data_IF_511447727735
#
_entry.id   IF_511447727735
#
_cell.length_a   1.000
_cell.length_b   1.000
_cell.length_c   1.000
_cell.angle_alpha   90.00
_cell.angle_beta   90.00
_cell.angle_gamma   90.00
#
_symmetry.space_group_name_H-M   'P 1'
#
loop_
_entity.id
_entity.type
_entity.pdbx_description
1 polymer ?
#
# COMPACT_ATOMS: atom_id res chain seq x y z
N UNK A 1 22.18 -16.50 12.29
CA UNK A 1 22.20 -16.35 10.66
C UNK A 1 21.51 -14.82 11.17
N UNK A 2 22.02 -13.83 10.50
CA UNK A 2 21.29 -12.62 10.88
C UNK A 2 20.19 -12.26 9.43
N UNK A 3 18.87 -12.27 9.50
CA UNK A 3 18.48 -12.83 8.49
C UNK A 3 18.45 -11.00 8.28
N UNK A 4 19.08 -10.91 6.96
CA UNK A 4 19.05 -9.12 6.25
C UNK A 4 17.56 -9.00 6.30
N UNK A 5 17.21 -8.15 6.42
CA UNK A 5 16.01 -6.75 6.25
C UNK A 5 16.09 -6.87 4.87
N UNK A 6 14.80 -7.24 4.12
CA UNK A 6 14.43 -7.27 2.54
C UNK A 6 13.23 -6.51 2.53
N UNK A 7 13.47 -5.06 1.45
CA UNK A 7 12.47 -4.54 1.31
C UNK A 7 11.83 -4.62 -0.10
N UNK A 8 10.44 -4.81 -0.10
CA UNK A 8 9.94 -4.60 -1.23
C UNK A 8 8.91 -3.21 -1.66
N UNK A 9 9.40 -2.72 -2.79
CA UNK A 9 8.69 -0.92 -2.61
C UNK A 9 8.09 -0.99 -4.00
N UNK A 10 6.93 -0.41 -3.93
CA UNK A 10 6.44 0.08 -5.64
C UNK A 10 6.24 1.14 -5.59
N UNK A 11 6.84 1.78 -6.80
CA UNK A 11 6.10 3.06 -7.58
C UNK A 11 5.94 3.54 -8.78
N UNK A 12 4.57 3.98 -8.34
CA UNK A 12 3.75 4.42 -10.01
C UNK A 12 4.18 5.77 -9.98
N UNK A 13 4.73 5.64 -11.35
CA UNK A 13 5.00 6.68 -11.71
C UNK A 13 4.74 7.25 -13.04
N UNK A 14 4.51 8.53 -13.71
CA UNK A 14 4.15 9.37 -14.23
C UNK A 14 4.22 8.59 -16.07
N UNK A 15 5.86 8.23 -15.77
CA UNK A 15 6.55 8.12 -17.90
C UNK A 15 7.37 6.91 -17.57
N UNK A 16 7.80 6.06 -18.28
CA UNK A 16 8.77 4.92 -18.19
C UNK A 16 9.88 6.11 -18.18
N UNK A 17 10.33 7.07 -18.30
CA UNK A 17 11.71 7.88 -18.28
C UNK A 17 11.77 8.35 -16.60
N UNK A 18 10.91 7.95 -15.94
CA UNK A 18 10.79 8.55 -14.55
C UNK A 18 11.23 7.77 -13.33
N UNK A 19 11.48 6.30 -14.14
CA UNK A 19 12.29 5.10 -13.20
C UNK A 19 13.61 5.20 -13.04
N UNK A 20 14.52 4.89 -12.10
CA UNK A 20 15.87 5.07 -12.10
C UNK A 20 15.99 3.65 -11.56
N UNK A 21 17.49 3.87 -12.32
CA UNK A 21 18.20 2.10 -11.84
C UNK A 21 18.68 2.15 -10.33
N UNK A 22 18.64 1.32 -10.04
CA UNK A 22 18.48 0.74 -8.16
C UNK A 22 18.99 -0.44 -8.24
N UNK A 23 19.44 -1.36 -8.62
CA UNK A 23 20.08 -2.74 -9.22
C UNK A 23 20.93 -2.54 -8.00
N UNK A 24 21.78 -1.68 -7.65
CA UNK A 24 22.98 -1.60 -6.53
C UNK A 24 22.55 -2.09 -5.44
N UNK A 25 21.14 -2.12 -4.78
CA UNK A 25 20.33 -2.05 -3.83
C UNK A 25 20.19 -3.64 -3.57
N UNK A 26 21.08 -4.38 -3.49
CA UNK A 26 20.51 -6.02 -3.19
C UNK A 26 20.06 -6.46 -1.81
N UNK A 27 19.45 -5.52 -1.27
CA UNK A 27 18.47 -5.98 -0.38
C UNK A 27 17.06 -5.41 -0.76
N UNK A 28 16.36 -4.93 -1.94
CA UNK A 28 15.53 -4.23 -2.48
C UNK A 28 15.03 -4.89 -3.52
N UNK A 29 13.57 -5.29 -3.69
CA UNK A 29 13.16 -5.12 -4.60
C UNK A 29 11.96 -4.08 -5.28
N UNK A 30 12.76 -3.03 -5.97
CA UNK A 30 12.14 -2.16 -6.31
C UNK A 30 11.01 -2.11 -7.84
N UNK A 31 9.80 -2.06 -7.78
CA UNK A 31 9.04 -2.32 -8.65
C UNK A 31 8.71 -1.18 -8.89
N UNK A 32 9.26 -0.05 -10.22
CA UNK A 32 8.58 0.98 -11.12
C UNK A 32 7.29 0.50 -11.90
N UNK A 33 6.20 1.31 -11.58
CA UNK A 33 4.92 1.21 -12.34
C UNK A 33 5.08 2.07 -13.40
N UNK A 34 5.03 2.55 -14.21
CA UNK A 34 5.17 3.63 -15.09
C UNK A 34 3.44 3.33 -15.81
N UNK A 35 2.43 4.92 -15.80
CA UNK A 35 1.34 4.88 -16.48
C UNK A 35 1.27 5.08 -17.76
N UNK A 36 2.22 5.64 -18.29
CA UNK A 36 2.40 5.95 -20.03
C UNK A 36 2.06 4.83 -20.64
N UNK A 37 2.39 3.50 -20.33
CA UNK A 37 2.12 2.42 -21.50
C UNK A 37 1.17 2.12 -21.91
N UNK A 38 1.19 1.12 -22.90
CA UNK A 38 -0.48 1.46 -23.58
C UNK A 38 -1.30 1.32 -23.45
N UNK A 39 -2.57 1.43 -23.14
CA UNK A 39 -3.98 2.15 -22.90
C UNK A 39 -4.09 3.66 -21.65
N UNK A 40 -3.19 3.79 -21.38
CA UNK A 40 -2.70 4.64 -20.53
C UNK A 40 -3.41 4.26 -19.08
N UNK A 41 -3.00 4.09 -17.61
CA UNK A 41 -3.19 4.15 -16.52
C UNK A 41 -3.80 5.39 -15.89
N UNK A 42 -4.90 5.22 -15.06
CA UNK A 42 -5.17 6.48 -14.42
C UNK A 42 -4.34 6.34 -12.89
N UNK A 43 -4.55 7.42 -11.72
CA UNK A 43 -3.62 7.16 -10.97
C UNK A 43 -4.17 6.29 -9.94
N UNK A 44 -3.37 5.44 -9.43
CA UNK A 44 -3.39 4.37 -8.30
C UNK A 44 -3.91 3.27 -9.20
N UNK A 45 -3.94 2.57 -10.26
CA UNK A 45 -4.29 1.63 -10.71
C UNK A 45 -3.50 0.51 -11.12
N UNK A 46 -2.50 1.22 -11.39
CA UNK A 46 -0.97 -0.23 -11.32
C UNK A 46 -0.89 -0.20 -10.07
N UNK A 47 -0.58 0.51 -8.67
CA UNK A 47 -1.03 -0.13 -7.59
C UNK A 47 -1.81 -1.31 -7.22
N UNK A 48 -3.10 -0.63 -7.80
CA UNK A 48 -4.13 -1.83 -6.55
C UNK A 48 -3.95 -2.90 -8.21
N UNK A 49 -3.19 -3.08 -9.01
CA UNK A 49 -2.94 -3.86 -10.30
C UNK A 49 -1.91 -5.18 -9.90
N UNK A 50 -0.80 -4.39 -9.79
CA UNK A 50 0.76 -5.15 -9.35
C UNK A 50 0.63 -6.04 -8.08
N UNK A 51 0.53 -4.93 -6.84
CA UNK A 51 0.99 -5.39 -5.49
C UNK A 51 0.30 -6.54 -5.33
N UNK A 52 -0.94 -7.06 -5.12
CA UNK A 52 -1.25 -8.03 -4.66
C UNK A 52 -0.33 -9.21 -5.96
N UNK A 53 -0.12 -9.15 -6.86
CA UNK A 53 0.98 -10.36 -7.77
C UNK A 53 2.13 -10.35 -7.18
N UNK A 54 2.82 -9.20 -6.38
CA UNK A 54 4.12 -9.26 -6.11
C UNK A 54 4.93 -9.40 -4.69
N UNK A 55 3.40 -8.59 -3.78
CA UNK A 55 4.20 -8.90 -2.80
C UNK A 55 4.23 -9.95 -1.79
N UNK A 56 4.96 -9.83 -1.25
CA UNK A 56 5.36 -10.95 -0.44
C UNK A 56 4.92 -10.54 1.15
N UNK A 57 4.55 -11.26 1.68
CA UNK A 57 4.45 -11.00 3.19
C UNK A 57 4.33 -12.02 3.96
N UNK A 58 5.60 -12.08 5.32
CA UNK A 58 5.72 -13.34 5.86
C UNK A 58 4.26 -13.39 6.71
N UNK A 59 4.20 -15.19 6.83
CA UNK A 59 3.18 -15.83 7.40
C UNK A 59 2.67 -15.22 8.68
N UNK A 60 3.70 -14.86 9.42
CA UNK A 60 3.80 -14.46 11.01
C UNK A 60 3.31 -13.07 11.02
N UNK A 61 3.11 -12.56 9.50
CA UNK A 61 2.26 -11.07 9.78
C UNK A 61 1.00 -10.98 9.45
N UNK A 62 0.10 -12.53 9.68
CA UNK A 62 -1.48 -12.79 9.58
C UNK A 62 -1.81 -13.45 10.55
N UNK A 63 -2.84 -12.62 11.00
CA UNK A 63 -3.24 -13.10 12.29
C UNK A 63 -4.88 -13.94 12.12
N UNK A 64 -5.50 -14.67 12.64
CA UNK A 64 -7.16 -15.40 12.57
C UNK A 64 -8.12 -14.31 12.75
N UNK A 65 -7.74 -13.54 13.30
CA UNK A 65 -8.94 -12.11 12.76
C UNK A 65 -8.42 -11.07 13.96
N UNK A 66 -9.12 -9.84 13.15
CA UNK A 66 -8.92 -8.53 14.16
C UNK A 66 -10.20 -8.13 13.79
N UNK A 67 -10.38 -7.25 15.42
CA UNK A 67 -12.11 -6.83 15.31
C UNK A 67 -11.28 -5.40 15.09
N UNK A 68 -11.86 -5.15 13.46
CA UNK A 68 -11.75 -3.98 13.26
C UNK A 68 -13.21 -3.31 13.02
N UNK A 69 -12.98 -2.06 13.61
CA UNK A 69 -14.31 -1.13 14.27
C UNK A 69 -14.65 -0.33 13.00
N UNK A 70 -16.25 -0.57 13.03
CA UNK A 70 -16.67 -0.03 12.12
C UNK A 70 -16.38 1.15 11.43
N UNK A 71 -15.68 2.20 12.73
CA UNK A 71 -15.57 3.53 12.73
C UNK A 71 -14.23 3.89 11.71
N UNK A 72 -13.69 2.81 11.55
CA UNK A 72 -12.52 2.85 11.04
C UNK A 72 -12.52 2.47 8.97
N UNK A 73 -13.88 2.05 8.88
CA UNK A 73 -14.45 1.86 7.28
C UNK A 73 -15.09 3.00 7.00
N UNK A 74 -15.78 4.19 7.39
CA UNK A 74 -16.09 5.40 7.11
C UNK A 74 -15.29 6.67 7.47
N UNK A 75 -14.86 7.13 6.77
CA UNK A 75 -13.79 8.43 7.13
C UNK A 75 -13.45 9.14 8.31
N UNK A 76 -13.39 8.07 9.36
CA UNK A 76 -12.53 8.95 10.42
C UNK A 76 -10.95 8.99 10.64
N UNK A 77 -10.39 8.28 9.72
CA UNK A 77 -8.73 8.29 10.42
C UNK A 77 -8.24 8.24 9.34
N UNK A 78 -7.50 9.04 8.48
CA UNK A 78 -7.08 9.26 6.68
C UNK A 78 -5.41 8.94 7.55
N UNK A 79 -5.20 8.79 8.62
CA UNK A 79 -3.63 8.89 8.74
C UNK A 79 -3.58 7.64 10.10
N UNK A 80 -3.19 6.11 9.71
CA UNK A 80 -3.16 4.95 10.60
C UNK A 80 -1.97 4.51 10.94
N UNK A 81 -1.38 4.91 11.87
CA UNK A 81 -0.40 4.62 12.81
C UNK A 81 -0.13 3.08 13.12
N UNK A 82 0.64 2.36 12.51
CA UNK A 82 0.96 1.12 13.47
C UNK A 82 1.50 1.12 14.62
N UNK A 83 0.97 0.34 15.15
CA UNK A 83 1.30 0.51 17.23
C UNK A 83 2.01 -0.45 17.63
N UNK A 84 2.89 -1.28 17.04
CA UNK A 84 3.47 -2.30 17.48
C UNK A 84 5.00 -2.06 17.76
N UNK A 85 5.23 -1.98 18.82
CA UNK A 85 6.66 -2.48 19.51
C UNK A 85 6.95 -3.38 19.58
N UNK A 86 6.17 -4.29 18.90
CA UNK A 86 6.64 -6.30 18.99
C UNK A 86 7.66 -6.73 17.98
N UNK A 87 8.75 -6.30 18.52
CA UNK A 87 10.44 -7.07 18.05
C UNK A 87 10.04 -8.61 17.41
N UNK A 88 8.77 -9.07 17.64
CA UNK A 88 8.81 -10.75 17.07
C UNK A 88 8.41 -11.00 15.63
N UNK A 89 7.48 -9.61 15.31
CA UNK A 89 7.92 -9.77 13.89
C UNK A 89 8.33 -8.61 12.72
N UNK A 90 9.26 -9.42 12.26
CA UNK A 90 10.15 -8.69 11.01
C UNK A 90 9.48 -8.21 9.95
N UNK A 91 8.28 -7.62 10.17
CA UNK A 91 7.35 -7.42 9.16
C UNK A 91 6.71 -5.83 9.42
N UNK A 92 7.00 -4.77 8.50
CA UNK A 92 6.50 -3.67 8.24
C UNK A 92 5.91 -3.11 7.22
N UNK A 93 4.74 -2.59 7.38
CA UNK A 93 4.51 -1.98 5.65
C UNK A 93 3.79 -0.46 5.69
N UNK A 94 3.92 0.05 4.89
CA UNK A 94 3.62 1.26 4.92
C UNK A 94 2.57 1.60 3.09
N UNK A 95 1.65 2.59 3.48
CA UNK A 95 1.13 2.65 2.34
C UNK A 95 0.89 4.36 1.84
N UNK A 96 1.23 4.78 0.78
CA UNK A 96 0.85 6.15 0.66
C UNK A 96 0.51 6.36 -0.80
N UNK A 97 -0.83 6.91 -1.18
CA UNK A 97 -1.35 7.12 -2.61
C UNK A 97 -2.86 7.48 -2.39
N UNK A 98 -3.16 8.32 -3.50
CA UNK A 98 -4.82 8.66 -3.66
C UNK A 98 -5.40 7.98 -2.81
N UNK A 99 -6.63 8.45 -1.79
CA UNK A 99 -7.13 8.05 -0.89
C UNK A 99 -8.00 6.80 -1.48
N UNK A 100 -8.99 6.85 -2.30
CA UNK A 100 -9.78 5.46 -2.82
C UNK A 100 -8.31 4.23 -3.31
N UNK A 101 -7.92 4.58 -3.60
CA UNK A 101 -6.29 3.22 -4.04
C UNK A 101 -5.90 2.89 -2.21
N UNK A 102 -5.84 3.98 -0.98
CA UNK A 102 -5.73 3.19 0.31
C UNK A 102 -6.60 3.26 0.90
N UNK A 103 -8.01 3.58 0.57
CA UNK A 103 -9.12 2.30 1.36
C UNK A 103 -9.03 1.22 0.75
N UNK A 104 -9.17 0.91 -0.94
CA UNK A 104 -9.49 -0.53 -1.66
C UNK A 104 -8.16 -1.47 -0.71
N UNK A 105 -6.37 -1.06 -0.74
CA UNK A 105 -5.48 -1.99 -0.60
C UNK A 105 -5.90 -1.92 1.46
N UNK A 106 -6.48 -0.98 1.92
CA UNK A 106 -6.68 -1.46 3.26
C UNK A 106 -7.86 -2.01 3.58
N UNK A 107 -8.78 -2.37 2.74
CA UNK A 107 -9.82 -3.75 2.44
C UNK A 107 -9.44 -4.96 2.44
N UNK A 108 -8.07 -5.16 1.31
CA UNK A 108 -7.67 -6.32 0.72
C UNK A 108 -6.92 -6.46 1.69
N UNK A 109 -5.96 -5.82 2.68
CA UNK A 109 -5.16 -6.58 3.45
C UNK A 109 -5.62 -6.86 4.45
N UNK A 110 -6.76 -5.78 5.27
CA UNK A 110 -6.83 -6.05 6.37
C UNK A 110 -8.02 -7.18 6.66
N UNK A 111 -9.04 -6.90 5.43
CA UNK A 111 -10.48 -7.58 5.83
C UNK A 111 -9.97 -8.74 4.87
N UNK A 112 -9.55 -8.88 3.86
CA UNK A 112 -9.72 -10.53 2.98
C UNK A 112 -8.63 -10.83 3.29
N UNK A 113 -7.20 -10.64 3.51
CA UNK A 113 -5.72 -11.35 3.61
C UNK A 113 -5.56 -10.96 5.27
N UNK A 114 -6.37 -10.67 6.25
CA UNK A 114 -5.81 -10.77 7.88
C UNK A 114 -4.81 -10.02 8.16
N UNK A 115 -4.02 -9.37 7.50
CA UNK A 115 -3.32 -8.74 8.20
C UNK A 115 -3.02 -8.20 9.21
N UNK A 116 -1.79 -7.62 10.07
CA UNK A 116 -2.23 -7.73 11.93
C UNK A 116 -1.93 -5.98 11.35
N UNK A 117 -3.36 -5.51 11.34
CA UNK A 117 -3.04 -3.24 11.43
C UNK A 117 -2.26 -2.84 12.01
N UNK A 118 -1.41 -3.50 13.57
CA UNK A 118 -0.60 -3.11 13.81
C UNK A 118 0.93 -3.52 13.27
N UNK A 119 0.99 -3.70 12.03
CA UNK A 119 2.08 -4.18 11.28
C UNK A 119 2.19 -2.85 9.75
N UNK A 120 1.04 -2.10 9.98
CA UNK A 120 1.12 -1.28 8.60
C UNK A 120 0.47 0.11 8.98
N UNK A 121 1.03 1.01 8.22
CA UNK A 121 0.63 1.73 8.20
C UNK A 121 0.23 2.93 6.54
N UNK A 122 -1.59 3.45 6.89
CA UNK A 122 -2.26 3.92 5.86
C UNK A 122 -2.06 5.43 5.48
N UNK A 123 -1.59 5.90 4.82
CA UNK A 123 -1.61 7.83 4.44
C UNK A 123 -2.55 7.87 2.91
N UNK A 124 -3.46 8.43 3.03
CA UNK A 124 -4.15 9.28 1.91
C UNK A 124 -3.91 10.69 1.90
N UNK A 125 -2.38 10.71 0.83
CA UNK A 125 -2.59 11.89 0.55
C UNK A 125 -3.20 13.03 -0.58
N UNK A 126 -4.24 12.78 -1.46
CA UNK A 126 -4.76 13.08 -1.80
C UNK A 126 -6.08 12.76 -2.60
N UNK A 127 -6.82 13.51 -2.69
CA UNK A 127 -7.92 12.68 -3.06
C UNK A 127 -8.41 13.34 -4.38
N UNK A 128 -9.22 12.92 -5.83
CA UNK A 128 -9.61 13.29 -6.97
C UNK A 128 -10.72 13.75 -6.30
N UNK A 129 -11.21 15.31 -6.35
CA UNK A 129 -12.58 15.73 -5.92
C UNK A 129 -13.33 15.39 -6.93
N UNK A 130 -14.75 14.01 -6.22
CA UNK A 130 -15.65 14.01 -7.35
C UNK A 130 -16.12 15.69 -7.41
N UNK A 131 -16.16 15.58 -9.08
CA UNK A 131 -17.16 16.99 -9.60
C UNK A 131 -18.34 16.34 -8.83
N UNK A 132 -18.85 17.34 -7.74
CA UNK A 132 -20.37 17.16 -7.55
C UNK A 132 -20.94 18.44 -8.32
N UNK A 133 -21.25 17.77 -9.86
CA UNK A 133 -22.33 18.85 -10.45
C UNK A 133 -22.62 19.73 -9.76
N UNK A 134 -22.66 20.93 -10.09
CA UNK A 134 -23.87 22.41 -9.95
C UNK A 134 -25.11 21.97 -9.63
N UNK A 135 -26.12 22.58 -8.70
CA UNK A 135 -26.86 22.64 -8.83
C UNK A 135 -27.43 24.07 -8.11
N UNK A 136 -27.22 24.99 -9.09
CA UNK A 136 -27.73 25.84 -9.09
C UNK A 136 -29.75 25.75 -8.64
#
# INVERSE_FOLDING_TARGET
MITLLHVQAFFEVPEQGDCVNVEHFTFADVFWLPRDTEGKYQYGKRLIEEVPQHVTIPESAFIKGQALDEKTTSEGELWERATSENNETRFYGWIAAESSVVKQRRQYLLQERHLDRSLINFMAYWSKSSSKDDHA
#
